data_IF_755519235008
#
_entry.id   IF_755519235008
#
_cell.length_a   1.000
_cell.length_b   1.000
_cell.length_c   1.000
_cell.angle_alpha   90.00
_cell.angle_beta   90.00
_cell.angle_gamma   90.00
#
_symmetry.space_group_name_H-M   'P 1'
#
loop_
_entity.id
_entity.type
_entity.pdbx_description
1 polymer ?
#
# COMPACT_ATOMS: atom_id res chain seq x y z
N UNK A 1 -22.28 6.64 -17.01
CA UNK A 1 -21.22 7.38 -17.75
C UNK A 1 -20.08 7.90 -17.03
N UNK A 2 -19.05 7.36 -16.70
CA UNK A 2 -18.20 7.89 -15.54
C UNK A 2 -16.65 8.56 -16.49
N UNK A 3 -16.59 9.86 -16.38
CA UNK A 3 -14.41 9.86 -16.64
C UNK A 3 -13.96 9.55 -15.73
N UNK A 4 -12.76 8.81 -16.15
CA UNK A 4 -12.06 7.99 -15.25
C UNK A 4 -10.62 8.75 -14.42
N UNK A 5 -10.59 10.31 -15.55
CA UNK A 5 -9.56 11.27 -14.54
C UNK A 5 -10.34 11.92 -13.65
N UNK A 6 -10.92 12.71 -13.96
CA UNK A 6 -11.91 13.97 -13.09
C UNK A 6 -12.81 13.39 -12.16
N UNK A 7 -13.35 11.39 -12.72
CA UNK A 7 -14.36 11.53 -11.59
C UNK A 7 -15.60 11.85 -12.08
N UNK A 8 -15.88 12.78 -12.47
CA UNK A 8 -17.35 13.43 -13.34
C UNK A 8 -18.22 12.51 -13.97
N UNK A 9 -19.48 12.54 -13.34
CA UNK A 9 -20.84 11.57 -13.84
C UNK A 9 -21.56 12.12 -15.18
N UNK A 10 -21.85 11.39 -16.35
CA UNK A 10 -22.50 11.51 -17.28
C UNK A 10 -23.36 11.08 -17.15
N UNK A 11 -24.82 11.78 -18.33
CA UNK A 11 -25.77 10.74 -18.24
C UNK A 11 -25.60 9.94 -19.66
N UNK A 12 -26.47 8.93 -20.17
CA UNK A 12 -26.37 8.21 -21.14
C UNK A 12 -26.23 8.79 -22.40
N UNK A 13 -25.65 8.17 -23.26
CA UNK A 13 -25.69 8.76 -24.77
C UNK A 13 -24.69 10.01 -24.60
N UNK A 14 -23.90 9.97 -23.87
CA UNK A 14 -22.27 10.95 -23.60
C UNK A 14 -21.02 9.67 -23.62
N UNK A 15 -20.45 10.56 -25.06
CA UNK A 15 -19.01 9.28 -24.91
C UNK A 15 -17.73 9.94 -24.40
N UNK A 16 -17.70 11.27 -24.25
CA UNK A 16 -16.69 12.10 -24.40
C UNK A 16 -16.86 12.90 -23.08
N UNK A 17 -15.76 13.25 -22.28
CA UNK A 17 -15.96 14.01 -21.28
C UNK A 17 -15.39 15.37 -21.51
N UNK A 18 -16.24 16.48 -21.34
CA UNK A 18 -16.07 18.06 -21.90
C UNK A 18 -14.56 18.69 -21.62
N UNK A 19 -14.41 18.10 -19.93
CA UNK A 19 -13.18 18.92 -19.40
C UNK A 19 -11.62 18.03 -19.37
N UNK A 20 -11.13 16.80 -19.70
CA UNK A 20 -10.57 16.29 -20.15
C UNK A 20 -10.54 15.63 -21.56
N UNK A 21 -11.59 15.89 -22.22
CA UNK A 21 -11.17 14.84 -23.66
C UNK A 21 -10.94 13.66 -24.02
N UNK A 22 -11.14 12.92 -22.98
CA UNK A 22 -10.76 11.56 -22.89
C UNK A 22 -12.44 10.71 -22.94
N UNK A 23 -12.33 9.48 -23.51
CA UNK A 23 -13.63 8.28 -24.00
C UNK A 23 -14.01 8.24 -22.24
N UNK A 24 -15.70 8.02 -21.92
CA UNK A 24 -15.94 7.65 -20.79
C UNK A 24 -16.63 6.29 -20.37
N UNK A 25 -16.10 5.92 -19.11
CA UNK A 25 -16.01 4.34 -19.13
C UNK A 25 -17.79 4.53 -18.11
N UNK A 26 -18.42 2.73 -18.71
CA UNK A 26 -19.85 2.59 -17.61
C UNK A 26 -19.84 2.75 -16.28
N UNK A 27 -18.57 2.21 -15.87
CA UNK A 27 -18.13 1.86 -14.20
C UNK A 27 -16.44 2.49 -14.25
N UNK A 28 -16.53 3.08 -12.98
CA UNK A 28 -14.86 3.80 -12.73
C UNK A 28 -14.55 2.03 -11.75
N UNK A 29 -12.65 2.05 -12.60
CA UNK A 29 -12.09 1.15 -11.87
C UNK A 29 -12.03 1.29 -10.67
N UNK A 30 -12.83 0.11 -9.56
CA UNK A 30 -12.25 -0.20 -8.40
C UNK A 30 -10.84 0.06 -8.40
N UNK A 31 -10.56 1.32 -7.46
CA UNK A 31 -9.48 1.14 -7.15
C UNK A 31 -9.14 -0.07 -5.86
N UNK A 32 -8.53 -0.83 -6.21
CA UNK A 32 -7.64 -2.02 -6.16
C UNK A 32 -7.22 -1.64 -4.54
N UNK A 33 -8.10 -1.53 -3.79
CA UNK A 33 -7.43 -0.98 -2.31
C UNK A 33 -7.02 -2.60 -2.02
N UNK A 34 -5.83 -2.03 -1.55
CA UNK A 34 -4.56 -3.38 -1.59
C UNK A 34 -5.14 -4.00 -0.05
N UNK A 35 -5.78 -5.42 -0.47
CA UNK A 35 -6.53 -6.05 0.65
C UNK A 35 -6.57 -5.95 2.12
N UNK A 36 -7.17 -5.08 2.70
CA UNK A 36 -6.90 -4.82 4.25
C UNK A 36 -5.22 -5.25 4.71
N UNK A 37 -4.71 -5.26 4.35
CA UNK A 37 -3.19 -4.99 5.07
C UNK A 37 -3.11 -4.07 5.84
N UNK A 38 -2.63 -3.97 6.93
CA UNK A 38 -1.54 -2.59 7.54
C UNK A 38 -1.02 -2.00 6.77
N UNK A 39 -1.38 -1.13 6.14
CA UNK A 39 -0.83 -0.22 5.48
C UNK A 39 0.78 -0.02 5.92
N UNK A 40 1.67 -0.81 6.36
CA UNK A 40 3.02 -1.01 6.15
C UNK A 40 3.74 -0.03 5.29
N UNK A 41 4.13 1.48 5.59
CA UNK A 41 4.93 2.58 4.89
C UNK A 41 6.52 1.88 5.01
N UNK A 42 7.32 1.62 3.52
CA UNK A 42 8.79 1.69 3.51
C UNK A 42 9.43 2.96 4.08
N UNK A 43 10.05 2.71 5.61
CA UNK A 43 10.27 3.77 6.39
C UNK A 43 11.95 3.86 5.79
N UNK A 44 12.98 2.55 5.25
CA UNK A 44 14.27 2.62 5.24
C UNK A 44 14.49 1.45 4.17
N UNK A 45 15.82 1.45 3.83
CA UNK A 45 16.26 0.54 2.84
C UNK A 45 17.88 0.64 3.69
N UNK A 46 18.40 -0.40 3.77
CA UNK A 46 19.39 -0.69 3.78
C UNK A 46 20.36 -2.34 4.01
N UNK A 47 21.79 -1.93 3.72
CA UNK A 47 22.19 -3.55 3.35
C UNK A 47 23.16 -3.31 4.89
N UNK A 48 23.39 -2.26 5.95
CA UNK A 48 24.27 -2.66 6.76
C UNK A 48 23.73 -3.22 8.23
N UNK A 49 24.10 -4.31 8.03
CA UNK A 49 23.94 -5.07 9.16
C UNK A 49 23.74 -4.89 10.94
N UNK A 50 24.90 -3.76 10.95
CA UNK A 50 25.10 -2.93 11.56
C UNK A 50 23.50 -2.02 12.43
N UNK A 51 22.89 -1.43 11.14
CA UNK A 51 22.30 -0.80 11.39
C UNK A 51 20.76 -1.39 11.60
N UNK A 52 20.10 -2.20 10.85
CA UNK A 52 19.48 -3.51 11.30
C UNK A 52 18.84 -4.00 12.78
N UNK A 53 20.03 -3.83 13.54
CA UNK A 53 20.03 -4.42 14.71
C UNK A 53 19.48 -3.05 15.97
N UNK A 54 20.35 -1.95 15.59
CA UNK A 54 19.91 -0.42 16.19
C UNK A 54 18.22 -0.18 15.91
N UNK A 55 17.84 -0.33 14.52
CA UNK A 55 16.76 0.29 13.84
C UNK A 55 15.76 -0.80 14.87
N UNK A 56 15.85 -2.32 15.06
CA UNK A 56 15.07 -2.92 15.73
C UNK A 56 14.85 -2.84 17.43
N UNK A 57 16.19 -2.39 17.75
CA UNK A 57 15.90 -2.19 19.22
C UNK A 57 15.11 -0.99 19.67
N UNK A 58 15.22 -0.25 18.93
CA UNK A 58 14.27 1.16 18.46
C UNK A 58 12.89 0.87 18.56
N UNK A 59 12.69 0.30 17.38
CA UNK A 59 11.28 0.02 17.21
C UNK A 59 10.65 -0.45 17.93
N UNK A 60 11.35 -2.10 18.95
CA UNK A 60 10.54 -2.67 19.76
C UNK A 60 10.46 -1.74 21.25
N UNK A 61 11.35 -0.66 21.62
CA UNK A 61 12.12 0.21 22.72
C UNK A 61 10.52 1.41 22.09
N UNK A 62 9.87 1.48 21.84
CA UNK A 62 8.72 2.32 21.14
C UNK A 62 7.69 1.91 21.03
N UNK A 63 7.82 0.75 20.85
CA UNK A 63 6.43 -0.42 21.28
C UNK A 63 5.59 -0.19 19.78
N UNK A 64 6.14 0.13 18.53
CA UNK A 64 6.22 -0.08 17.59
C UNK A 64 6.23 -1.57 16.22
N UNK A 65 4.88 -1.50 15.80
CA UNK A 65 4.66 -2.92 14.69
C UNK A 65 5.41 -2.85 13.74
N UNK A 66 6.58 -3.64 13.50
CA UNK A 66 7.22 -3.15 12.28
C UNK A 66 7.51 -4.68 11.57
N UNK A 67 8.18 -4.36 10.11
CA UNK A 67 8.15 -5.44 9.12
C UNK A 67 9.53 -5.19 8.38
N UNK A 68 10.46 -6.62 8.77
CA UNK A 68 11.87 -6.02 8.19
C UNK A 68 11.95 -7.57 6.84
N UNK A 69 11.84 -7.14 5.32
CA UNK A 69 11.64 -7.63 4.54
C UNK A 69 13.27 -8.50 4.14
N UNK A 70 13.40 -9.37 4.48
CA UNK A 70 14.50 -10.28 3.97
C UNK A 70 15.41 -10.82 5.18
N UNK A 71 15.08 -10.60 5.98
CA UNK A 71 15.67 -10.94 8.01
C UNK A 71 15.37 -12.13 8.23
N UNK A 72 14.49 -13.00 7.85
CA UNK A 72 13.99 -14.35 7.47
C UNK A 72 14.16 -15.33 6.62
N UNK A 73 15.20 -15.72 5.58
CA UNK A 73 15.45 -16.60 4.90
C UNK A 73 14.09 -18.08 4.86
N UNK A 74 13.80 -18.34 5.96
CA UNK A 74 13.15 -19.74 5.90
C UNK A 74 11.74 -19.33 5.76
N UNK A 75 11.04 -18.24 5.68
CA UNK A 75 9.95 -18.10 5.51
C UNK A 75 9.43 -17.17 3.93
N UNK A 76 8.60 -18.39 3.22
CA UNK A 76 8.03 -17.72 1.77
C UNK A 76 6.99 -17.48 2.14
N UNK A 77 6.31 -16.45 2.94
CA UNK A 77 5.06 -15.78 3.03
C UNK A 77 5.31 -14.33 3.99
N UNK A 78 4.33 -13.76 4.03
CA UNK A 78 4.52 -12.30 4.66
C UNK A 78 4.16 -12.72 6.31
N UNK A 79 4.94 -12.97 7.63
CA UNK A 79 4.97 -13.60 8.57
C UNK A 79 3.55 -12.73 8.97
N UNK A 80 2.80 -13.38 10.03
CA UNK A 80 1.66 -12.99 10.91
C UNK A 80 2.80 -11.38 11.59
N UNK A 81 2.22 -10.76 11.89
CA UNK A 81 2.95 -9.43 12.44
C UNK A 81 3.23 -9.95 13.90
N UNK A 82 5.11 -10.28 14.00
CA UNK A 82 5.02 -10.42 15.58
C UNK A 82 4.94 -9.82 16.68
N UNK A 83 3.84 -9.71 17.19
CA UNK A 83 3.56 -9.05 18.30
C UNK A 83 3.78 -9.85 19.31
N UNK A 84 5.03 -9.44 19.79
CA UNK A 84 5.22 -10.06 21.38
C UNK A 84 4.86 -9.21 22.01
N UNK A 85 4.02 -10.22 23.07
CA UNK A 85 3.51 -9.61 24.63
C UNK A 85 4.26 -9.83 25.45
N UNK A 86 4.65 -9.05 25.97
CA UNK A 86 5.20 -8.70 27.49
C UNK A 86 5.13 -9.96 27.95
#
# INVERSE_FOLDING_TARGET
MFCPNCRSEYVDGITECSDCHIPLVEELPEEMEPENLPAYVKVLVTFNSADLVVIKSLLEGAGLDYYIEGENFHYLGVPPAQSVKL
#
